data_IF_972086602737
#
_entry.id   IF_972086602737
#
_cell.length_a   1.000
_cell.length_b   1.000
_cell.length_c   1.000
_cell.angle_alpha   90.00
_cell.angle_beta   90.00
_cell.angle_gamma   90.00
#
_symmetry.space_group_name_H-M   'P 1'
#
loop_
_entity.id
_entity.type
_entity.pdbx_description
1 polymer ?
#
# COMPACT_ATOMS: atom_id res chain seq x y z
N UNK A 1 21.46 19.86 5.48
CA UNK A 1 20.19 19.28 5.48
C UNK A 1 19.48 20.19 4.36
N UNK A 2 19.82 21.07 3.22
CA UNK A 2 19.09 21.32 2.21
C UNK A 2 19.56 20.77 1.17
N UNK A 3 21.14 20.63 1.20
CA UNK A 3 21.64 19.78 -0.39
C UNK A 3 21.20 18.37 -0.39
N UNK A 4 21.08 17.54 0.60
CA UNK A 4 20.43 16.37 0.73
C UNK A 4 19.19 15.96 0.20
N UNK A 5 18.39 17.21 0.51
CA UNK A 5 17.34 17.42 0.31
C UNK A 5 17.05 17.06 -1.38
N UNK A 6 17.76 18.12 -2.08
CA UNK A 6 18.03 18.64 -3.03
C UNK A 6 18.72 17.35 -4.04
N UNK A 7 19.47 16.42 -3.39
CA UNK A 7 20.13 15.90 -4.17
C UNK A 7 19.40 14.23 -4.66
N UNK A 8 18.18 13.94 -3.33
CA UNK A 8 17.12 13.07 -3.34
C UNK A 8 16.25 13.24 -4.05
N UNK A 9 15.57 14.38 -4.71
CA UNK A 9 14.75 15.20 -5.13
C UNK A 9 15.22 14.85 -6.76
N UNK A 10 16.55 14.77 -7.03
CA UNK A 10 17.32 14.72 -8.21
C UNK A 10 17.02 13.30 -8.90
N UNK A 11 17.95 12.59 -7.70
CA UNK A 11 17.70 11.04 -8.11
C UNK A 11 16.49 10.38 -8.42
N UNK A 12 15.17 10.98 -7.73
CA UNK A 12 14.15 10.53 -8.11
C UNK A 12 13.53 10.95 -9.48
N UNK A 13 13.83 12.13 -9.97
CA UNK A 13 13.63 12.78 -11.02
C UNK A 13 14.56 11.86 -12.51
N UNK A 14 15.70 11.37 -11.83
CA UNK A 14 16.51 11.31 -12.96
C UNK A 14 16.12 9.46 -13.05
N UNK A 15 15.63 8.53 -12.09
CA UNK A 15 15.10 7.83 -12.40
C UNK A 15 13.87 7.59 -12.77
N UNK A 16 12.83 8.85 -12.53
CA UNK A 16 11.67 8.78 -13.67
C UNK A 16 11.90 9.03 -15.03
N UNK A 17 12.91 9.30 -15.51
CA UNK A 17 13.23 9.55 -16.67
C UNK A 17 14.03 8.57 -17.87
N UNK A 18 14.43 7.41 -16.33
CA UNK A 18 15.06 6.66 -16.69
C UNK A 18 14.01 5.47 -17.10
N UNK A 19 12.68 5.75 -15.80
CA UNK A 19 12.06 4.70 -16.52
C UNK A 19 10.99 5.30 -17.70
N UNK A 20 11.05 6.35 -18.06
CA UNK A 20 9.99 6.77 -19.20
C UNK A 20 11.15 6.54 -20.80
N UNK A 21 12.51 6.34 -20.29
CA UNK A 21 13.30 6.01 -21.83
C UNK A 21 13.42 4.49 -21.93
N UNK A 22 12.90 3.79 -21.11
CA UNK A 22 13.07 2.13 -20.42
C UNK A 22 11.28 2.07 -21.07
N UNK A 23 10.81 3.34 -21.41
CA UNK A 23 9.07 2.85 -21.86
C UNK A 23 8.28 2.22 -20.91
N UNK A 24 8.93 2.30 -19.73
CA UNK A 24 7.84 1.18 -18.05
C UNK A 24 6.79 2.30 -17.89
N UNK A 25 7.08 3.59 -18.29
CA UNK A 25 6.01 4.45 -17.80
C UNK A 25 5.76 5.42 -18.73
N UNK A 26 4.32 6.09 -19.68
CA UNK A 26 3.97 6.63 -20.19
C UNK A 26 4.43 8.43 -19.98
N UNK A 27 4.47 8.65 -20.74
CA UNK A 27 4.50 10.26 -20.65
C UNK A 27 3.80 10.89 -20.00
N UNK A 28 2.45 10.51 -20.08
CA UNK A 28 0.91 11.05 -18.84
C UNK A 28 1.38 10.74 -17.29
N UNK A 29 1.70 9.49 -17.29
CA UNK A 29 2.30 9.18 -16.10
C UNK A 29 2.94 10.03 -14.98
N UNK A 30 4.39 10.38 -16.17
CA UNK A 30 5.51 10.78 -15.71
C UNK A 30 5.13 12.09 -15.35
N UNK A 31 4.44 12.85 -15.59
CA UNK A 31 3.40 14.05 -15.64
C UNK A 31 3.09 14.61 -14.37
N UNK A 32 2.58 13.07 -13.94
CA UNK A 32 1.25 13.21 -12.58
C UNK A 32 2.28 13.06 -11.47
N UNK A 33 3.13 12.25 -11.88
CA UNK A 33 4.60 12.27 -10.49
C UNK A 33 4.81 13.16 -9.77
N UNK A 34 4.80 13.22 -8.75
CA UNK A 34 5.56 14.51 -7.71
C UNK A 34 6.85 14.02 -6.71
N UNK A 35 7.98 14.40 -7.71
CA UNK A 35 9.15 13.84 -6.60
C UNK A 35 9.25 14.27 -5.65
N UNK A 36 8.36 15.30 -4.56
CA UNK A 36 8.13 15.51 -3.35
C UNK A 36 7.19 14.81 -3.00
N UNK A 37 6.45 14.35 -3.54
CA UNK A 37 5.72 13.83 -2.09
C UNK A 37 5.66 12.14 -2.58
N UNK A 38 6.71 11.24 -3.34
CA UNK A 38 7.71 10.17 -3.36
C UNK A 38 8.81 10.49 -1.93
N UNK A 39 9.42 11.84 -1.89
CA UNK A 39 10.29 11.70 -0.80
C UNK A 39 9.86 11.45 0.32
N UNK A 40 8.33 12.95 0.30
CA UNK A 40 7.70 12.40 1.70
C UNK A 40 7.00 11.08 2.50
N UNK A 41 6.91 9.91 1.20
CA UNK A 41 6.83 8.49 1.37
C UNK A 41 8.31 7.94 2.41
N UNK A 42 9.04 8.30 1.45
CA UNK A 42 10.90 7.76 1.83
C UNK A 42 10.98 8.01 3.17
N UNK A 43 10.95 9.36 3.95
CA UNK A 43 11.04 10.39 5.32
C UNK A 43 10.00 9.64 5.85
N UNK A 44 9.14 9.09 5.40
CA UNK A 44 7.37 8.66 6.73
C UNK A 44 8.28 7.36 7.59
N UNK A 45 7.54 7.24 8.88
CA UNK A 45 8.50 6.20 9.71
C UNK A 45 8.20 4.98 8.81
N UNK A 46 6.57 4.83 7.84
CA UNK A 46 6.25 3.76 7.34
C UNK A 46 7.59 3.16 6.23
N UNK A 47 7.56 4.79 5.31
CA UNK A 47 8.66 4.58 4.58
C UNK A 47 10.18 3.84 4.82
N UNK A 48 10.73 4.49 5.86
CA UNK A 48 11.62 3.98 6.63
C UNK A 48 11.57 2.62 7.21
N UNK A 49 10.67 2.29 7.57
CA UNK A 49 10.67 0.70 8.12
C UNK A 49 10.26 0.02 6.71
N UNK A 50 9.67 -0.09 5.67
CA UNK A 50 9.24 -0.34 4.76
C UNK A 50 10.93 -0.62 3.87
N UNK A 51 11.88 0.27 3.79
CA UNK A 51 13.24 0.20 3.10
C UNK A 51 14.18 -0.49 4.45
N UNK A 52 14.17 -0.87 5.97
CA UNK A 52 14.34 -1.76 6.56
C UNK A 52 14.02 -3.16 6.23
N UNK A 53 12.89 -3.40 5.83
CA UNK A 53 11.75 -4.75 5.44
C UNK A 53 12.60 -5.32 4.00
N UNK A 54 13.20 -4.36 3.14
CA UNK A 54 13.60 -4.27 1.71
C UNK A 54 14.91 -4.91 1.86
N UNK A 55 15.76 -4.53 2.95
CA UNK A 55 17.38 -4.73 3.09
C UNK A 55 17.42 -5.79 3.92
N UNK A 56 16.86 -6.31 4.42
CA UNK A 56 16.41 -7.99 5.10
C UNK A 56 15.48 -9.05 4.19
N UNK A 57 15.18 -8.41 3.27
CA UNK A 57 14.28 -9.43 2.13
C UNK A 57 12.87 -9.74 2.60
N UNK A 58 12.83 -9.07 3.57
CA UNK A 58 11.11 -9.35 4.07
C UNK A 58 10.01 -8.63 3.62
N UNK A 59 10.38 -7.95 2.72
CA UNK A 59 9.42 -6.79 1.84
C UNK A 59 8.75 -7.51 0.63
N UNK A 60 7.62 -7.56 0.57
CA UNK A 60 6.74 -8.39 -0.42
C UNK A 60 6.00 -7.26 -0.89
N UNK A 61 5.70 -7.09 -2.55
CA UNK A 61 5.30 -5.76 -3.45
C UNK A 61 4.50 -6.50 -4.32
N UNK A 62 3.33 -6.08 -4.73
CA UNK A 62 2.62 -6.43 -5.88
C UNK A 62 1.94 -7.79 -5.57
N UNK A 63 1.80 -8.48 -4.43
CA UNK A 63 1.48 -9.65 -4.28
C UNK A 63 -0.54 -9.92 -4.43
N UNK A 64 -0.41 -10.73 -5.80
CA UNK A 64 -1.87 -11.16 -5.67
C UNK A 64 -2.13 -12.31 -4.42
N UNK A 65 -3.62 -12.03 -4.79
CA UNK A 65 -4.19 -13.07 -4.16
C UNK A 65 -5.85 -13.42 -4.75
N UNK A 66 -6.16 -14.84 -4.07
CA UNK A 66 -6.92 -14.98 -4.49
C UNK A 66 -7.91 -15.89 -3.32
N UNK A 67 -8.81 -15.49 -2.60
CA UNK A 67 -9.59 -16.42 -1.30
C UNK A 67 -10.72 -16.46 -1.53
N UNK A 68 -11.37 -17.43 -0.96
CA UNK A 68 -13.16 -17.38 -1.01
C UNK A 68 -13.15 -17.15 0.91
N UNK A 69 -14.74 -16.48 0.57
CA UNK A 69 -14.96 -16.01 1.55
C UNK A 69 -16.62 -16.68 1.64
N UNK A 70 -17.42 -16.41 2.59
CA UNK A 70 -18.90 -16.23 2.71
C UNK A 70 -19.90 -15.49 2.25
N UNK A 71 -20.27 -15.93 1.19
CA UNK A 71 -21.42 -14.31 0.73
C UNK A 71 -22.40 -14.15 2.06
N UNK A 72 -22.33 -14.39 2.82
CA UNK A 72 -22.91 -13.49 4.14
C UNK A 72 -22.23 -12.82 4.43
N UNK A 73 -21.01 -12.68 4.29
CA UNK A 73 -19.98 -11.68 4.79
C UNK A 73 -20.05 -10.20 3.92
N UNK A 74 -20.35 -10.30 2.51
CA UNK A 74 -20.60 -9.77 1.96
C UNK A 74 -21.87 -9.18 1.94
N UNK A 75 -22.90 -9.81 1.95
CA UNK A 75 -24.02 -9.16 1.97
C UNK A 75 -25.18 -10.13 3.07
N UNK A 76 -25.51 -9.75 4.20
CA UNK A 76 -26.09 -10.93 5.44
C UNK A 76 -27.49 -11.37 4.62
N UNK A 77 -27.90 -10.76 3.72
CA UNK A 77 -29.14 -11.35 2.90
C UNK A 77 -28.79 -12.62 2.27
N UNK A 78 -27.87 -12.89 1.64
CA UNK A 78 -26.97 -13.99 0.82
C UNK A 78 -27.56 -15.37 1.83
N UNK A 79 -27.38 -16.09 0.96
CA UNK A 79 -27.30 -18.00 1.59
C UNK A 79 -26.25 -17.92 2.63
N UNK A 80 -26.11 -18.40 3.73
CA UNK A 80 -25.25 -18.60 4.53
C UNK A 80 -24.53 -20.60 3.45
N UNK A 81 -22.97 -20.34 3.76
CA UNK A 81 -22.37 -21.34 3.31
C UNK A 81 -22.24 -21.29 1.64
N UNK A 82 -23.12 -20.52 0.32
CA UNK A 82 -22.53 -19.84 -0.83
C UNK A 82 -21.04 -19.50 -0.84
N UNK A 83 -20.21 -19.52 -1.13
CA UNK A 83 -18.85 -19.23 -1.35
C UNK A 83 -18.89 -17.86 -2.48
N UNK A 84 -17.93 -16.80 -2.51
CA UNK A 84 -17.31 -16.06 -3.55
C UNK A 84 -15.84 -15.94 -3.47
N UNK A 85 -15.61 -15.96 -4.66
CA UNK A 85 -14.32 -15.52 -4.65
C UNK A 85 -13.92 -14.08 -4.68
N UNK A 86 -13.06 -13.97 -3.98
CA UNK A 86 -12.10 -12.10 -3.93
C UNK A 86 -10.78 -12.52 -3.94
N UNK A 87 -10.65 -11.31 -5.34
CA UNK A 87 -9.49 -11.60 -5.74
C UNK A 87 -8.70 -10.04 -5.80
N UNK A 88 -7.26 -9.99 -5.55
CA UNK A 88 -6.85 -8.23 -5.50
C UNK A 88 -5.48 -8.73 -5.79
N UNK A 89 -4.85 -7.43 -5.83
CA UNK A 89 -3.41 -7.41 -5.51
C UNK A 89 -2.94 -6.28 -4.04
N UNK A 90 -2.45 -6.71 -3.43
CA UNK A 90 -1.64 -6.03 -2.06
C UNK A 90 -0.31 -5.21 -2.66
N UNK A 91 -0.62 -3.81 -2.22
CA UNK A 91 0.43 -3.53 -2.79
C UNK A 91 2.21 -3.50 -2.40
N UNK A 92 1.78 -3.32 -1.05
CA UNK A 92 2.93 -4.01 -0.07
C UNK A 92 2.70 -4.09 1.25
N UNK A 93 3.59 -5.58 1.42
CA UNK A 93 3.20 -5.93 3.18
C UNK A 93 4.88 -6.17 3.55
N UNK A 94 5.65 -6.31 4.79
CA UNK A 94 6.73 -6.68 5.19
C UNK A 94 6.44 -7.68 6.73
N UNK A 95 7.10 -8.44 6.75
CA UNK A 95 7.18 -9.18 7.56
C UNK A 95 8.48 -8.62 8.80
N UNK A 96 7.61 -8.45 10.08
CA UNK A 96 8.37 -8.27 11.67
C UNK A 96 8.16 -9.01 12.27
N UNK A 97 8.90 -9.27 13.54
CA UNK A 97 9.09 -10.42 14.50
C UNK A 97 7.79 -10.31 15.69
N UNK A 98 6.70 -9.40 15.87
CA UNK A 98 5.24 -9.71 15.95
C UNK A 98 4.52 -9.86 14.88
N UNK A 99 4.67 -9.74 13.78
CA UNK A 99 3.54 -9.83 12.77
C UNK A 99 3.80 -8.91 11.24
N UNK A 100 2.73 -9.13 10.86
CA UNK A 100 2.66 -8.57 9.26
C UNK A 100 2.16 -7.08 9.59
N UNK A 101 3.06 -6.10 8.57
CA UNK A 101 2.64 -4.61 8.71
C UNK A 101 1.92 -4.42 7.18
N UNK A 102 0.74 -4.13 6.40
CA UNK A 102 0.24 -4.13 5.23
C UNK A 102 0.20 -2.52 4.58
N UNK A 103 0.75 -1.92 3.85
CA UNK A 103 0.63 -0.42 3.18
C UNK A 103 0.20 -0.34 2.02
N UNK A 104 -1.48 -0.15 1.51
CA UNK A 104 -2.06 0.31 0.34
C UNK A 104 -1.83 1.88 0.27
N UNK A 105 -1.92 2.01 -1.32
CA UNK A 105 -0.86 3.44 -1.93
C UNK A 105 -2.01 4.14 -2.11
N UNK A 106 -2.35 5.26 -1.98
CA UNK A 106 -3.59 6.07 -2.41
C UNK A 106 -3.58 7.06 -2.91
N UNK A 107 -3.71 7.63 -3.82
CA UNK A 107 -3.70 8.93 -4.61
C UNK A 107 -4.82 10.10 -4.87
N UNK A 108 -6.04 8.84 -4.47
CA UNK A 108 -6.81 9.99 -4.31
C UNK A 108 -6.76 11.31 -3.36
N UNK A 109 -7.42 12.49 -4.16
CA UNK A 109 -7.49 13.83 -3.47
C UNK A 109 -8.68 14.03 -2.39
N UNK A 110 -8.37 13.99 -1.61
CA UNK A 110 -9.03 13.88 0.21
C UNK A 110 -8.41 15.43 1.01
N UNK A 111 -9.63 15.61 1.93
CA UNK A 111 -9.32 16.63 3.30
C UNK A 111 -8.81 15.90 4.12
N UNK A 112 -8.85 14.60 4.54
CA UNK A 112 -8.99 13.70 5.94
C UNK A 112 -8.61 12.22 5.46
N UNK A 113 -7.94 11.60 6.80
CA UNK A 113 -8.09 10.66 6.46
C UNK A 113 -9.00 9.50 6.65
N UNK A 114 -10.03 9.90 7.39
CA UNK A 114 -10.93 9.72 7.24
C UNK A 114 -12.21 9.20 6.20
N UNK A 115 -12.16 10.12 5.17
CA UNK A 115 -12.35 9.59 3.83
C UNK A 115 -12.12 8.56 3.49
N UNK A 116 -10.60 8.07 3.01
CA UNK A 116 -9.88 7.48 2.79
C UNK A 116 -10.48 5.86 3.67
N UNK A 117 -10.41 6.19 5.06
CA UNK A 117 -10.75 4.49 5.72
C UNK A 117 -12.65 4.43 5.61
N UNK A 118 -13.22 5.36 5.15
CA UNK A 118 -14.49 5.23 5.11
C UNK A 118 -14.98 4.91 3.42
N UNK A 119 -14.00 4.99 2.58
CA UNK A 119 -13.95 4.42 1.07
C UNK A 119 -12.95 2.50 1.28
N UNK A 120 -11.98 2.58 1.77
CA UNK A 120 -10.75 1.35 1.39
C UNK A 120 -11.01 0.65 2.79
N UNK A 121 -11.67 0.92 4.26
CA UNK A 121 -11.79 -0.03 5.20
C UNK A 121 -12.31 -1.55 4.78
N UNK A 122 -13.15 -1.89 4.10
CA UNK A 122 -13.20 -3.45 3.32
C UNK A 122 -12.56 -3.93 2.42
N UNK A 123 -11.87 -2.81 1.82
CA UNK A 123 -10.57 -3.93 0.83
C UNK A 123 -9.37 -4.24 1.79
N UNK A 124 -9.36 -3.16 2.76
CA UNK A 124 -8.10 -3.54 3.80
C UNK A 124 -8.64 -4.45 4.57
N UNK A 125 -9.64 -4.87 4.80
CA UNK A 125 -9.91 -6.33 5.60
C UNK A 125 -9.96 -7.57 4.97
N UNK A 126 -10.39 -6.96 3.91
CA UNK A 126 -9.68 -8.58 2.74
C UNK A 126 -8.14 -8.76 2.62
N UNK A 127 -7.56 -8.03 2.67
CA UNK A 127 -6.18 -7.77 2.39
C UNK A 127 -5.61 -8.27 3.69
N UNK A 128 -6.11 -8.09 4.89
CA UNK A 128 -5.61 -8.74 5.75
C UNK A 128 -5.77 -10.41 5.85
N UNK A 129 -7.07 -10.45 5.95
CA UNK A 129 -7.85 -11.69 6.02
C UNK A 129 -6.66 -12.76 4.79
N UNK A 130 -6.89 -11.97 3.81
CA UNK A 130 -5.65 -13.07 2.75
C UNK A 130 -4.39 -13.31 3.16
N UNK A 131 -3.45 -12.15 3.91
CA UNK A 131 -2.38 -12.14 4.31
C UNK A 131 -2.37 -13.17 5.39
N UNK A 132 -3.27 -12.83 6.69
CA UNK A 132 -3.11 -13.46 7.46
C UNK A 132 -3.72 -15.31 7.56
N UNK A 133 -4.02 -15.68 6.38
CA UNK A 133 -3.96 -17.30 5.83
C UNK A 133 -3.31 -17.50 4.81
N UNK A 134 -2.42 -16.34 4.17
CA UNK A 134 -1.57 -17.35 3.58
C UNK A 134 -0.60 -17.87 4.14
N UNK A 135 0.23 -16.53 5.04
CA UNK A 135 1.07 -16.66 6.02
C UNK A 135 0.95 -16.83 7.46
N UNK A 136 -0.04 -17.42 7.82
CA UNK A 136 -0.22 -18.04 9.46
C UNK A 136 0.19 -16.90 10.16
N UNK A 137 0.55 -15.53 10.35
CA UNK A 137 1.00 -14.57 10.85
C UNK A 137 -0.26 -13.70 11.25
N UNK A 138 -0.27 -12.16 12.28
CA UNK A 138 -1.69 -11.81 12.25
C UNK A 138 -0.78 -10.70 11.78
N UNK A 139 -2.08 -9.43 10.99
CA UNK A 139 -1.52 -8.29 10.31
C UNK A 139 -1.22 -7.02 11.98
N UNK A 140 -0.68 -6.65 11.94
CA UNK A 140 -0.80 -5.87 13.40
C UNK A 140 -1.00 -4.94 13.12
N UNK A 141 -0.68 -4.71 11.80
CA UNK A 141 -0.73 -2.66 11.61
C UNK A 141 -1.01 -2.85 9.84
N UNK A 142 -2.36 -2.02 10.04
CA UNK A 142 -2.71 -1.79 8.71
C UNK A 142 -2.78 -0.04 8.34
N UNK A 143 -2.27 0.20 7.01
CA UNK A 143 -2.15 1.52 6.66
C UNK A 143 -2.69 1.87 5.41
N UNK A 144 -3.28 2.98 5.18
CA UNK A 144 -3.78 3.31 3.93
C UNK A 144 -2.71 4.77 3.56
N UNK A 145 -1.56 4.91 2.55
CA UNK A 145 -0.86 5.76 2.35
C UNK A 145 -1.17 6.42 1.54
N UNK A 146 -1.52 8.18 1.78
CA UNK A 146 -2.26 8.96 1.16
C UNK A 146 -1.18 9.84 0.74
N UNK A 147 -0.88 9.66 -0.68
CA UNK A 147 -0.14 10.91 -1.17
C UNK A 147 -0.48 12.17 -1.18
N UNK A 148 -1.75 12.43 -1.29
CA UNK A 148 -2.60 13.87 -1.58
C UNK A 148 -2.00 14.40 -0.24
N UNK A 149 -2.01 13.78 1.21
CA UNK A 149 -1.71 14.45 2.56
C UNK A 149 -0.60 14.17 3.04
N UNK A 150 0.27 13.24 2.41
CA UNK A 150 1.48 13.24 2.42
C UNK A 150 2.04 12.40 3.69
N UNK A 151 0.73 11.61 4.55
CA UNK A 151 1.10 10.61 5.37
C UNK A 151 0.10 9.54 5.30
N UNK A 152 0.51 8.30 6.46
CA UNK A 152 0.17 6.99 6.95
C UNK A 152 -0.66 7.39 7.35
N UNK A 153 -2.04 6.72 6.99
CA UNK A 153 -3.82 6.74 7.80
C UNK A 153 -3.82 5.17 8.24
N UNK A 154 -3.65 5.19 10.41
CA UNK A 154 -3.89 3.67 10.41
C UNK A 154 -5.55 3.09 10.30
N UNK A 155 -5.67 2.07 9.55
CA UNK A 155 -7.10 0.65 9.53
C UNK A 155 -6.55 0.03 10.32
N UNK A 156 -8.33 0.51 11.47
CA UNK A 156 -8.37 -0.60 12.44
C UNK A 156 -8.56 -1.60 11.63
N UNK A 157 -8.44 -3.32 11.56
CA UNK A 157 -8.85 -4.34 11.10
C UNK A 157 -9.15 -5.49 12.30
#
# INVERSE_FOLDING_TARGET
>A
HLSIRRQRQMCIRDRIEELLQEEKISKEAAKVVRSSQISWFVRSAVGKRMKEASALGTLHREQQFVMSIDASERNPAWDQGEQILVQGIIDAFWEEADGLVLVDYKTDHVKEGQELIDRYQRQMHYYCQALERAYGKKVKECYLYSFALGKAVVVEV
#
